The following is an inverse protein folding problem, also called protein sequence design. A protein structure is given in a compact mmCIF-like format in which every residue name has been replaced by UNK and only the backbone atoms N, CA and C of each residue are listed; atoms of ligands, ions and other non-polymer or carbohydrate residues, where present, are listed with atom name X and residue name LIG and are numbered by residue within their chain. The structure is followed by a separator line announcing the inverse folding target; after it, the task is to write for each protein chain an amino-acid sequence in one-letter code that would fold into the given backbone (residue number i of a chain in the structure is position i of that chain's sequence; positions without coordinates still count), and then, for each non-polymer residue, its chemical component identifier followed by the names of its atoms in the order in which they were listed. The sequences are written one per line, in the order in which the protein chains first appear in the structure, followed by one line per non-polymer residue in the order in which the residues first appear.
data_IF_022884270429
#
_entry.id   IF_022884270429
#
_cell.length_a   1.000
_cell.length_b   1.000
_cell.length_c   1.000
_cell.angle_alpha   90.00
_cell.angle_beta   90.00
_cell.angle_gamma   90.00
#
_symmetry.space_group_name_H-M   'P 1'
#
loop_
_entity.id
_entity.type
_entity.pdbx_description
1 polymer ?
#
# COMPACT_ATOMS: atom_id res chain seq x y z
N UNK A 1 -3.56 -21.25 -25.51
CA UNK A 1 -2.34 -22.15 -25.61
C UNK A 1 -2.91 -22.42 -23.69
N UNK A 2 -3.30 -23.58 -23.08
CA UNK A 2 -3.51 -23.92 -22.05
C UNK A 2 -2.51 -23.75 -21.11
N UNK A 3 -2.26 -23.88 -19.58
CA UNK A 3 -1.05 -24.15 -18.99
C UNK A 3 0.18 -25.06 -19.50
N UNK A 4 -0.92 -26.44 -19.10
CA UNK A 4 -0.36 -27.85 -19.79
C UNK A 4 0.07 -27.79 -20.74
N UNK A 5 -0.29 -27.28 -21.90
CA UNK A 5 0.39 -27.47 -23.38
C UNK A 5 1.73 -26.37 -23.04
N UNK A 6 2.17 -24.63 -22.71
CA UNK A 6 3.11 -24.24 -22.38
C UNK A 6 4.11 -25.59 -21.33
N UNK A 7 3.42 -25.91 -20.56
CA UNK A 7 4.49 -27.05 -19.57
C UNK A 7 5.26 -27.98 -20.41
N UNK A 8 4.04 -28.84 -21.33
CA UNK A 8 4.91 -29.48 -22.12
C UNK A 8 5.58 -29.28 -23.82
N UNK A 9 5.39 -27.73 -24.08
CA UNK A 9 6.22 -27.11 -25.05
C UNK A 9 7.73 -26.55 -24.65
N UNK A 10 7.91 -26.33 -23.03
CA UNK A 10 9.11 -26.13 -22.44
C UNK A 10 9.56 -27.42 -21.84
N UNK A 11 9.12 -28.80 -21.13
CA UNK A 11 9.90 -29.69 -21.23
C UNK A 11 10.46 -30.72 -23.08
N UNK A 12 9.69 -30.10 -23.94
CA UNK A 12 10.53 -30.79 -25.05
C UNK A 12 11.53 -29.76 -25.58
N UNK A 13 11.25 -28.25 -25.04
CA UNK A 13 12.61 -27.26 -25.14
C UNK A 13 13.94 -27.64 -24.49
N UNK A 14 13.68 -28.20 -23.42
CA UNK A 14 14.39 -28.85 -21.93
C UNK A 14 15.08 -29.83 -22.74
N UNK A 15 14.63 -31.08 -23.23
CA UNK A 15 14.94 -32.24 -23.73
C UNK A 15 15.60 -31.99 -25.04
N UNK A 16 15.61 -31.06 -25.53
CA UNK A 16 16.56 -30.79 -26.85
C UNK A 16 17.46 -30.07 -26.02
N UNK A 17 17.21 -29.08 -25.44
CA UNK A 17 18.92 -28.01 -24.61
C UNK A 17 18.53 -27.70 -23.41
N UNK A 18 19.13 -28.45 -22.68
CA UNK A 18 18.87 -28.39 -21.42
C UNK A 18 20.27 -27.36 -20.37
N UNK A 19 20.59 -27.01 -21.30
CA UNK A 19 21.31 -25.80 -20.72
C UNK A 19 20.18 -23.67 -21.69
N UNK A 20 19.02 -24.42 -22.39
CA UNK A 20 18.64 -23.33 -22.54
C UNK A 20 18.13 -22.25 -21.78
N UNK A 21 17.72 -22.66 -20.44
CA UNK A 21 17.08 -21.39 -19.32
C UNK A 21 18.19 -21.23 -18.96
N UNK A 22 19.49 -21.52 -18.36
CA UNK A 22 20.41 -20.61 -17.66
C UNK A 22 20.95 -20.25 -18.49
N UNK A 23 21.05 -19.93 -20.11
CA UNK A 23 21.83 -19.23 -20.95
C UNK A 23 21.10 -17.88 -21.25
N UNK A 24 19.54 -18.39 -21.15
CA UNK A 24 18.85 -17.24 -21.62
C UNK A 24 18.25 -16.31 -19.92
N UNK A 25 18.49 -16.95 -19.05
CA UNK A 25 18.57 -16.66 -17.55
C UNK A 25 19.61 -15.39 -17.31
N UNK A 26 21.07 -16.22 -17.64
CA UNK A 26 21.85 -15.20 -17.69
C UNK A 26 22.26 -14.19 -18.79
N UNK A 27 21.77 -14.16 -20.18
CA UNK A 27 21.64 -12.85 -21.26
C UNK A 27 20.85 -11.87 -20.43
N UNK A 28 19.94 -12.20 -19.56
CA UNK A 28 18.92 -11.14 -18.92
C UNK A 28 19.78 -9.97 -18.33
N UNK A 29 19.44 -8.52 -18.73
CA UNK A 29 19.98 -6.96 -17.77
C UNK A 29 19.07 -7.10 -16.78
N UNK A 30 19.83 -6.18 -16.26
CA UNK A 30 18.95 -5.43 -15.12
C UNK A 30 18.21 -4.32 -16.07
N UNK A 31 18.48 -3.39 -16.83
CA UNK A 31 17.80 -2.75 -17.51
C UNK A 31 16.98 -3.32 -18.90
N UNK A 32 17.04 -4.38 -18.80
CA UNK A 32 16.02 -4.97 -19.52
C UNK A 32 14.50 -4.75 -19.22
N UNK A 33 13.84 -4.67 -20.13
CA UNK A 33 11.88 -4.61 -19.91
C UNK A 33 11.29 -5.85 -19.46
N UNK A 34 11.02 -5.77 -17.81
CA UNK A 34 10.30 -6.76 -17.38
C UNK A 34 8.81 -6.77 -17.24
N UNK A 35 8.46 -5.66 -17.29
CA UNK A 35 6.84 -5.91 -17.67
C UNK A 35 6.44 -4.35 -17.93
N UNK A 36 4.96 -4.29 -18.97
CA UNK A 36 4.45 -3.17 -19.06
C UNK A 36 3.39 -2.94 -18.14
N UNK A 37 3.08 -2.45 -17.23
CA UNK A 37 1.53 -2.16 -16.69
C UNK A 37 0.76 -0.94 -17.17
N UNK A 38 -0.38 -1.22 -17.79
CA UNK A 38 -1.34 0.15 -18.18
C UNK A 38 -2.13 0.80 -17.21
N UNK A 39 -1.69 1.95 -16.93
CA UNK A 39 -2.48 2.79 -16.64
C UNK A 39 -3.61 4.14 -17.23
N UNK A 40 -4.79 3.72 -16.59
CA UNK A 40 -5.79 4.83 -17.10
C UNK A 40 -5.21 6.20 -17.20
N UNK A 41 -4.18 6.73 -17.96
CA UNK A 41 -3.87 8.24 -18.08
C UNK A 41 -4.99 9.25 -18.39
N UNK A 42 -4.86 10.56 -17.92
CA UNK A 42 -5.54 11.61 -17.80
C UNK A 42 -6.26 11.83 -19.25
N UNK A 43 -5.06 11.93 -19.87
CA UNK A 43 -6.09 11.83 -21.41
C UNK A 43 -6.68 10.82 -22.30
N UNK A 44 -7.05 9.98 -21.27
CA UNK A 44 -8.13 9.24 -22.22
C UNK A 44 -7.94 8.02 -22.54
N UNK A 45 -6.50 7.75 -23.39
CA UNK A 45 -6.06 6.70 -23.45
C UNK A 45 -4.99 5.81 -22.62
N UNK A 46 -4.73 4.57 -21.64
CA UNK A 46 -4.18 3.83 -21.42
C UNK A 46 -2.72 3.65 -21.72
N UNK A 47 -2.13 4.62 -20.83
CA UNK A 47 -0.16 4.52 -21.24
C UNK A 47 0.69 3.37 -20.47
N UNK A 48 1.40 2.71 -21.41
CA UNK A 48 1.98 1.69 -20.62
C UNK A 48 3.28 1.58 -20.05
N UNK A 49 3.03 2.06 -18.86
CA UNK A 49 4.44 2.26 -17.79
C UNK A 49 5.55 0.87 -18.03
N UNK A 50 6.92 1.38 -18.55
CA UNK A 50 7.31 0.25 -18.72
C UNK A 50 8.59 0.04 -17.41
N UNK A 51 8.28 -1.28 -16.70
CA UNK A 51 8.98 -1.20 -15.95
C UNK A 51 10.79 -2.58 -16.35
N UNK A 52 11.51 -2.22 -15.32
CA UNK A 52 12.79 -3.12 -15.81
C UNK A 52 12.80 -4.07 -14.61
N UNK A 53 13.79 -4.97 -14.98
CA UNK A 53 13.70 -5.92 -13.97
C UNK A 53 14.80 -4.92 -12.51
N UNK A 54 15.63 -3.60 -12.93
CA UNK A 54 16.63 -2.72 -12.47
C UNK A 54 15.21 -2.23 -11.31
N UNK A 55 14.66 -1.81 -11.59
CA UNK A 55 13.01 -0.85 -11.11
C UNK A 55 12.10 -2.11 -9.66
N UNK A 56 12.32 -3.07 -10.30
CA UNK A 56 12.07 -4.02 -9.20
C UNK A 56 12.72 -4.04 -8.31
N UNK A 57 13.78 -4.41 -8.42
CA UNK A 57 14.55 -4.81 -7.37
C UNK A 57 15.32 -3.71 -6.39
N UNK A 58 15.38 -2.77 -7.50
CA UNK A 58 15.50 -1.11 -6.62
C UNK A 58 14.23 -1.06 -5.26
N UNK A 59 13.10 -1.20 -6.01
CA UNK A 59 11.58 -1.13 -4.84
C UNK A 59 11.77 -2.04 -3.88
N UNK A 60 12.28 -3.63 -4.23
CA UNK A 60 12.03 -4.49 -3.53
C UNK A 60 13.37 -4.56 -1.90
N UNK A 61 14.43 -3.86 -2.84
CA UNK A 61 15.50 -3.82 -1.49
C UNK A 61 15.10 -2.76 -0.61
N UNK A 62 14.63 -1.71 -1.55
CA UNK A 62 13.97 -0.32 -0.48
C UNK A 62 13.32 -0.54 0.89
N UNK A 63 11.74 -1.52 0.40
CA UNK A 63 10.79 -2.37 0.94
C UNK A 63 11.46 -3.22 1.95
N UNK A 64 12.40 -3.52 1.93
CA UNK A 64 13.28 -5.03 2.54
C UNK A 64 14.32 -4.19 3.89
N UNK A 65 14.34 -3.25 3.15
CA UNK A 65 14.78 -2.28 4.23
C UNK A 65 13.90 -1.71 5.10
N UNK A 66 12.84 -1.11 5.36
CA UNK A 66 12.15 -0.61 6.29
C UNK A 66 11.25 -1.50 7.30
N UNK A 67 11.13 -1.28 8.07
CA UNK A 67 10.65 -1.92 9.27
C UNK A 67 9.25 -2.16 9.04
N UNK A 68 8.01 -2.87 8.92
CA UNK A 68 9.05 -4.08 9.88
C UNK A 68 9.67 -4.97 9.40
N UNK A 69 10.22 -6.08 10.10
CA UNK A 69 11.00 -6.70 9.39
C UNK A 69 10.32 -8.15 8.98
N UNK A 70 10.63 -9.04 8.31
CA UNK A 70 9.94 -10.31 8.06
C UNK A 70 10.74 -11.52 8.36
N UNK A 71 9.66 -12.30 9.15
CA UNK A 71 10.52 -13.99 9.58
C UNK A 71 10.49 -14.58 8.42
N UNK A 72 11.10 -15.80 7.62
CA UNK A 72 11.12 -16.30 6.60
C UNK A 72 10.16 -17.47 6.88
N UNK A 73 10.23 -17.81 8.29
CA UNK A 73 8.85 -19.46 8.56
C UNK A 73 7.76 -18.93 9.39
N UNK A 74 8.03 -17.63 9.55
CA UNK A 74 6.68 -17.27 10.77
C UNK A 74 5.39 -16.47 9.98
N UNK A 75 6.09 -15.60 8.76
CA UNK A 75 5.24 -14.75 8.16
C UNK A 75 4.49 -15.15 6.94
N UNK A 76 3.07 -15.10 6.75
CA UNK A 76 2.37 -15.07 5.50
C UNK A 76 1.36 -14.47 5.53
N UNK A 77 1.00 -14.12 4.11
CA UNK A 77 0.43 -12.97 3.48
C UNK A 77 -0.94 -13.75 2.73
N UNK A 78 -2.42 -13.14 2.60
CA UNK A 78 -3.09 -13.48 1.67
C UNK A 78 -3.57 -12.34 0.58
N UNK A 79 -2.87 -12.80 -0.70
CA UNK A 79 -2.93 -11.90 -1.57
C UNK A 79 -4.16 -12.05 -2.38
N UNK A 80 -5.11 -10.79 -2.57
CA UNK A 80 -6.45 -10.95 -2.98
C UNK A 80 -6.41 -9.62 -4.35
N UNK A 81 -5.42 -8.35 -4.48
CA UNK A 81 -5.60 -7.75 -5.08
C UNK A 81 -5.04 -8.12 -6.98
N UNK A 82 -5.47 -7.61 -7.46
CA UNK A 82 -5.37 -8.39 -9.18
C UNK A 82 -3.37 -7.96 -9.32
N UNK A 83 -2.95 -8.84 -9.52
CA UNK A 83 -1.17 -9.01 -10.17
C UNK A 83 -1.25 -8.08 -11.07
N UNK A 84 -2.01 -7.88 -11.92
CA UNK A 84 -1.95 -6.87 -13.00
C UNK A 84 -1.85 -5.68 -12.29
N UNK A 85 -2.33 -4.90 -11.38
CA UNK A 85 -1.86 -3.59 -10.63
C UNK A 85 -0.36 -3.88 -9.71
N UNK A 86 0.50 -2.83 -10.21
CA UNK A 86 1.91 -2.78 -9.68
C UNK A 86 1.75 -2.86 -8.19
N UNK A 87 0.69 -2.27 -7.33
CA UNK A 87 1.34 -2.69 -5.98
C UNK A 87 1.17 -4.07 -5.61
N UNK A 88 0.04 -5.17 -5.74
CA UNK A 88 0.35 -6.15 -5.53
C UNK A 88 1.62 -7.43 -6.08
N UNK A 89 1.52 -6.77 -6.98
CA UNK A 89 2.64 -7.29 -8.22
C UNK A 89 4.18 -7.23 -7.68
N UNK A 90 4.23 -5.86 -7.71
CA UNK A 90 5.61 -5.73 -6.79
C UNK A 90 5.70 -6.02 -4.94
N UNK A 91 4.82 -4.73 -4.22
CA UNK A 91 4.63 -5.01 -3.24
C UNK A 91 4.36 -5.96 -2.31
N UNK A 92 3.76 -7.13 -2.99
CA UNK A 92 3.10 -7.79 -2.52
C UNK A 92 3.69 -9.43 -3.18
N UNK A 93 3.52 -9.73 -4.20
CA UNK A 93 4.49 -10.93 -5.13
C UNK A 93 5.90 -11.12 -5.18
N UNK A 94 6.44 -9.73 -5.81
CA UNK A 94 8.08 -9.95 -5.81
C UNK A 94 8.84 -9.88 -4.55
N UNK A 95 8.25 -8.86 -3.49
CA UNK A 95 8.39 -8.70 -2.38
C UNK A 95 8.57 -9.93 -1.40
N UNK A 96 7.13 -10.68 -1.21
CA UNK A 96 7.06 -12.11 -0.67
C UNK A 96 7.55 -12.80 -1.05
N UNK A 97 8.32 -12.96 -2.44
CA UNK A 97 9.16 -14.01 -3.05
C UNK A 97 10.84 -14.11 -2.09
N UNK A 98 11.08 -12.17 -2.08
CA UNK A 98 12.18 -11.60 -1.70
C UNK A 98 12.86 -12.14 -0.25
N UNK A 99 11.63 -11.61 0.28
CA UNK A 99 11.65 -11.62 1.89
C UNK A 99 11.25 -13.36 2.05
N UNK A 100 10.53 -14.66 1.48
CA UNK A 100 11.15 -15.84 1.94
C UNK A 100 8.92 -15.79 2.82
N UNK A 101 8.23 -14.93 2.36
CA UNK A 101 7.05 -15.19 2.59
C UNK A 101 6.07 -15.95 2.06
N UNK A 102 5.29 -16.86 2.82
CA UNK A 102 4.25 -17.53 2.61
C UNK A 102 2.93 -16.70 2.29
N UNK A 103 2.89 -16.99 0.57
CA UNK A 103 1.64 -16.57 -0.25
C UNK A 103 0.70 -17.04 -0.33
N UNK A 104 -0.47 -16.90 0.24
CA UNK A 104 -1.47 -18.26 -0.27
C UNK A 104 -2.40 -17.30 -0.95
N UNK A 105 -2.69 -17.37 -2.02
CA UNK A 105 -4.05 -16.48 -3.06
C UNK A 105 -5.04 -16.56 -2.68
N UNK A 106 -6.28 -15.43 -2.63
CA UNK A 106 -7.70 -15.45 -2.54
C UNK A 106 -8.01 -16.68 -3.45
N UNK A 107 -8.81 -17.49 -3.52
CA UNK A 107 -9.76 -18.05 -4.86
C UNK A 107 -10.57 -16.96 -5.67
N UNK A 108 -11.32 -15.77 -4.73
CA UNK A 108 -11.69 -14.72 -5.02
C UNK A 108 -12.29 -13.87 -3.87
N UNK A 109 -12.98 -12.65 -4.57
CA UNK A 109 -13.27 -11.80 -3.23
C UNK A 109 -14.33 -12.29 -2.65
N UNK A 110 -14.85 -13.16 -2.84
CA UNK A 110 -16.07 -13.28 -1.98
C UNK A 110 -15.62 -14.26 -0.94
N UNK A 111 -14.72 -15.22 -1.23
CA UNK A 111 -14.04 -16.09 -0.58
C UNK A 111 -13.22 -15.75 0.38
N UNK A 112 -12.60 -14.46 0.69
CA UNK A 112 -11.33 -14.24 1.45
C UNK A 112 -11.48 -14.03 2.40
N UNK A 113 -13.14 -13.41 2.96
CA UNK A 113 -12.83 -14.22 4.43
C UNK A 113 -12.57 -15.01 5.43
N UNK A 114 -12.68 -16.34 4.37
CA UNK A 114 -12.72 -16.85 4.77
C UNK A 114 -11.28 -17.94 4.61
N UNK A 115 -10.35 -17.34 3.61
CA UNK A 115 -9.35 -17.83 3.38
C UNK A 115 -8.32 -16.76 4.39
N UNK A 116 -8.60 -15.86 4.66
CA UNK A 116 -7.91 -15.24 6.03
C UNK A 116 -8.35 -15.69 7.09
N UNK A 117 -9.20 -16.61 7.53
CA UNK A 117 -9.86 -16.89 8.84
C UNK A 117 -8.81 -18.61 8.33
N UNK A 118 -8.45 -18.83 7.44
CA UNK A 118 -8.00 -20.48 7.31
C UNK A 118 -6.07 -20.35 7.50
N UNK A 119 -6.14 -19.33 6.40
CA UNK A 119 -4.43 -19.09 6.76
C UNK A 119 -3.95 -17.84 7.27
N UNK A 120 -4.93 -17.60 8.10
CA UNK A 120 -4.34 -16.84 9.27
C UNK A 120 -3.12 -15.93 8.76
N UNK A 121 -3.22 -15.08 8.36
CA UNK A 121 -2.00 -14.16 7.91
C UNK A 121 -1.29 -13.11 8.90
N UNK A 122 -0.41 -12.59 9.15
CA UNK A 122 0.64 -12.16 9.51
C UNK A 122 0.53 -10.49 9.21
N UNK A 123 0.17 -10.66 7.58
CA UNK A 123 0.05 -9.13 7.10
C UNK A 123 -1.23 -9.33 5.72
N UNK A 124 -1.55 -7.94 5.66
CA UNK A 124 -2.58 -7.84 4.39
C UNK A 124 -2.57 -7.01 4.06
N UNK A 125 -2.06 -6.78 2.81
CA UNK A 125 -2.21 -5.96 1.87
C UNK A 125 -3.37 -5.39 1.65
N UNK A 126 -3.80 -4.05 1.83
CA UNK A 126 -5.51 -3.83 1.50
C UNK A 126 -5.18 -2.69 0.65
N UNK A 127 -6.32 -2.09 0.15
CA UNK A 127 -6.45 -0.71 -0.69
C UNK A 127 -7.74 0.17 0.77
N UNK A 128 -7.55 1.49 0.85
CA UNK A 128 -8.34 1.95 2.08
C UNK A 128 -9.73 1.34 2.06
N UNK A 129 -10.17 1.24 1.10
CA UNK A 129 -11.74 0.95 0.54
C UNK A 129 -11.76 -0.47 1.28
N UNK A 130 -11.04 -1.21 1.47
CA UNK A 130 -11.37 -2.88 1.94
C UNK A 130 -11.47 -2.40 3.58
N UNK A 131 -10.24 -1.32 3.98
CA UNK A 131 -10.56 -1.30 5.21
C UNK A 131 -11.95 -0.50 6.09
N UNK A 132 -12.61 0.19 5.05
CA UNK A 132 -13.87 1.01 4.94
C UNK A 132 -14.78 -0.09 5.44
N UNK A 133 -14.66 -0.97 4.30
CA UNK A 133 -15.86 -1.59 3.97
C UNK A 133 -16.15 -2.74 5.34
N UNK A 134 -14.81 -3.23 6.23
CA UNK A 134 -14.77 -3.72 7.21
C UNK A 134 -15.33 -3.09 8.39
N UNK A 135 -14.78 -1.98 8.25
CA UNK A 135 -15.00 -0.72 9.35
C UNK A 135 -16.40 -0.76 9.53
N UNK A 136 -17.33 -0.15 8.84
CA UNK A 136 -18.99 -0.51 8.18
C UNK A 136 -19.77 -1.36 8.42
N UNK A 137 -18.91 -2.06 8.19
CA UNK A 137 -19.96 -4.16 7.79
C UNK A 137 -19.57 -4.20 9.76
N UNK A 138 -19.06 -4.14 10.64
CA UNK A 138 -18.52 -3.80 12.06
C UNK A 138 -19.50 -3.06 12.72
N UNK A 139 -19.27 -1.53 12.55
CA UNK A 139 -20.05 -0.86 12.93
C UNK A 139 -21.51 -1.00 12.54
N UNK A 140 -22.44 -1.31 11.34
CA UNK A 140 -23.33 -1.68 11.09
C UNK A 140 -24.21 -2.60 11.88
N UNK A 141 -23.11 -3.88 12.29
CA UNK A 141 -23.33 -4.94 13.27
C UNK A 141 -24.02 -4.67 14.60
N UNK A 142 -23.16 -3.30 14.99
CA UNK A 142 -22.89 -3.18 16.53
C UNK A 142 -24.45 -1.91 16.66
N UNK A 143 -24.51 -1.43 15.25
CA UNK A 143 -26.06 -0.26 15.37
C UNK A 143 -27.44 -1.22 15.45
N UNK A 144 -27.36 -2.31 15.34
CA UNK A 144 -28.41 -3.71 15.20
C UNK A 144 -28.54 -4.38 16.70
N UNK A 145 -27.65 -3.92 17.57
CA UNK A 145 -27.12 -4.46 18.77
C UNK A 145 -27.88 -3.76 19.97
N UNK A 146 -28.25 -4.36 21.01
CA UNK A 146 -28.68 -3.53 22.50
C UNK A 146 -27.62 -2.22 22.87
N UNK A 147 -28.64 -1.18 23.23
CA UNK A 147 -28.21 0.14 23.22
C UNK A 147 -26.39 -0.39 24.51
N UNK A 148 -26.93 -1.20 25.16
CA UNK A 148 -25.92 -1.14 26.28
C UNK A 148 -24.50 -1.67 25.30
N UNK A 149 -24.49 -2.61 24.46
CA UNK A 149 -23.63 -3.22 23.55
C UNK A 149 -22.96 -2.40 22.61
N UNK A 150 -23.78 -1.03 21.99
CA UNK A 150 -23.06 0.09 21.33
C UNK A 150 -22.67 0.81 22.22
N UNK A 151 -22.53 1.04 22.99
CA UNK A 151 -22.21 1.79 24.59
C UNK A 151 -20.65 1.68 24.45
N UNK A 152 -20.85 0.20 24.71
CA UNK A 152 -19.16 -0.48 25.20
C UNK A 152 -18.63 -0.59 23.67
N UNK A 153 -19.39 -0.55 22.56
CA UNK A 153 -18.08 -0.66 21.74
C UNK A 153 -17.76 0.73 21.14
N UNK A 154 -18.26 1.43 21.02
CA UNK A 154 -17.58 3.44 21.45
C UNK A 154 -17.08 3.63 22.19
N UNK A 155 -17.52 2.85 23.36
CA UNK A 155 -16.79 3.16 24.41
C UNK A 155 -15.13 2.85 23.81
N UNK A 156 -15.14 1.38 23.33
CA UNK A 156 -13.96 1.14 23.38
C UNK A 156 -13.00 1.62 21.94
N UNK A 157 -13.76 1.88 20.98
CA UNK A 157 -13.31 2.88 20.07
C UNK A 157 -12.52 3.84 20.64
N UNK A 158 -12.94 4.51 21.20
CA UNK A 158 -12.46 5.85 21.96
C UNK A 158 -11.20 5.36 22.51
N UNK A 159 -11.44 4.16 23.27
CA UNK A 159 -9.96 4.22 24.27
C UNK A 159 -8.97 3.45 23.21
N UNK A 160 -9.06 2.53 22.74
CA UNK A 160 -9.13 2.68 20.77
C UNK A 160 -7.73 3.80 20.58
N UNK A 161 -8.48 4.34 19.95
CA UNK A 161 -8.03 5.83 19.39
C UNK A 161 -6.85 6.57 20.16
N UNK A 162 -7.11 6.52 21.55
CA UNK A 162 -6.42 7.12 22.71
C UNK A 162 -5.14 6.58 22.68
N UNK A 163 -5.09 5.09 22.60
CA UNK A 163 -3.84 4.11 22.64
C UNK A 163 -2.86 4.90 21.69
N UNK A 164 -3.66 3.91 20.39
CA UNK A 164 -2.88 4.46 18.91
C UNK A 164 -2.82 6.08 18.95
N UNK A 165 -3.20 7.40 19.12
CA UNK A 165 -2.32 8.85 19.78
C UNK A 165 -0.82 8.73 20.39
N UNK A 166 -1.26 8.14 21.90
CA UNK A 166 -0.36 7.98 22.32
C UNK A 166 1.19 6.76 22.21
N UNK A 167 0.33 5.52 20.93
CA UNK A 167 1.99 5.20 20.38
C UNK A 167 2.45 5.97 19.19
N UNK A 168 1.17 7.00 18.30
CA UNK A 168 1.81 7.65 17.22
C UNK A 168 2.95 8.63 18.06
N UNK A 169 2.48 9.26 19.18
CA UNK A 169 3.58 10.29 19.17
C UNK A 169 4.72 9.85 20.31
N UNK A 170 5.06 8.49 20.48
CA UNK A 170 5.76 7.73 21.11
C UNK A 170 6.08 8.17 22.52
N UNK A 171 4.51 8.36 23.43
CA UNK A 171 4.16 9.02 24.46
C UNK A 171 3.90 7.90 25.64
N UNK A 172 4.72 8.06 26.87
CA UNK A 172 4.31 6.95 27.96
C UNK A 172 2.83 7.12 28.30
N UNK A 173 2.13 5.38 27.72
CA UNK A 173 1.00 5.88 28.53
C UNK A 173 0.44 5.44 29.54
N UNK A 174 -0.12 5.98 30.12
CA UNK A 174 -0.84 5.94 31.59
C UNK A 174 -1.80 4.77 32.21
N UNK A 175 -1.24 4.54 33.31
CA UNK A 175 -1.45 2.95 33.81
C UNK A 175 -3.41 2.89 33.48
N UNK A 176 -4.31 3.83 34.03
CA UNK A 176 -5.14 4.01 34.04
C UNK A 176 -6.03 3.45 32.53
N UNK A 177 -5.41 4.30 31.52
CA UNK A 177 -5.59 4.10 30.25
C UNK A 177 -4.88 2.75 29.79
N UNK A 178 -3.99 2.00 30.10
CA UNK A 178 -3.87 0.43 30.00
C UNK A 178 -5.09 -0.34 30.33
N UNK A 179 -5.20 -0.03 31.86
CA UNK A 179 -6.19 -0.91 32.20
C UNK A 179 -7.21 -0.95 31.24
N UNK A 180 -8.15 0.24 30.99
CA UNK A 180 -9.19 0.43 29.78
C UNK A 180 -8.94 -0.31 28.36
N UNK A 181 -7.70 -0.04 28.00
CA UNK A 181 -7.31 -0.91 26.90
C UNK A 181 -7.43 -2.70 27.16
N UNK A 182 -7.25 -2.76 28.36
CA UNK A 182 -7.31 -4.03 27.77
C UNK A 182 -8.43 -4.89 28.52
N UNK A 183 -9.64 -3.84 28.90
CA UNK A 183 -11.03 -4.57 28.76
C UNK A 183 -11.28 -4.16 27.61
N UNK A 184 -11.24 -3.10 27.00
CA UNK A 184 -11.65 -2.27 25.45
C UNK A 184 -11.49 -4.21 24.63
N UNK A 185 -10.10 -4.24 24.85
CA UNK A 185 -9.50 -5.33 23.71
C UNK A 185 -9.64 -6.65 24.08
N UNK A 186 -10.06 -7.07 25.49
CA UNK A 186 -10.74 -8.15 25.44
C UNK A 186 -12.26 -8.56 25.10
N UNK A 187 -12.99 -7.27 25.15
CA UNK A 187 -14.80 -7.33 24.63
C UNK A 187 -14.96 -7.12 23.63
N UNK A 188 -13.78 -6.16 22.75
CA UNK A 188 -13.80 -5.78 21.18
C UNK A 188 -13.05 -6.53 20.40
N UNK A 189 -12.17 -5.44 20.65
CA UNK A 189 -10.78 -5.86 19.54
C UNK A 189 -9.92 -7.13 19.33
N UNK A 190 -10.66 -8.09 20.61
CA UNK A 190 -10.35 -9.51 20.04
C UNK A 190 -10.98 -10.05 19.16
N UNK A 191 -12.60 -10.04 19.13
CA UNK A 191 -13.25 -10.92 18.24
C UNK A 191 -12.46 -9.69 16.77
N UNK A 192 -12.67 -8.43 16.32
CA UNK A 192 -11.62 -8.53 15.15
C UNK A 192 -10.59 -9.04 14.90
N UNK A 193 -9.53 -9.07 15.75
CA UNK A 193 -8.07 -9.85 15.52
C UNK A 193 -8.61 -11.31 15.00
N UNK A 194 -9.57 -12.28 15.82
CA UNK A 194 -10.21 -13.08 15.20
C UNK A 194 -10.35 -13.65 14.15
N UNK A 195 -11.71 -12.30 13.71
CA UNK A 195 -12.60 -12.41 12.35
C UNK A 195 -11.12 -12.02 11.15
N UNK A 196 -9.75 -11.81 11.68
CA UNK A 196 -8.65 -11.55 10.59
C UNK A 196 -7.93 -12.55 10.94
N UNK A 197 -8.33 -14.03 11.12
CA UNK A 197 -7.61 -14.74 11.54
C UNK A 197 -6.41 -14.84 12.62
N UNK A 198 -6.16 -13.75 13.43
CA UNK A 198 -5.70 -13.86 14.65
C UNK A 198 -4.11 -13.63 14.87
N UNK A 199 -3.88 -13.49 13.80
CA UNK A 199 -2.14 -13.41 13.54
C UNK A 199 -1.65 -12.15 13.04
N UNK A 200 -2.81 -11.13 12.23
CA UNK A 200 -3.05 -10.18 11.53
C UNK A 200 -1.76 -9.21 12.50
N UNK A 201 -0.39 -8.42 12.23
CA UNK A 201 0.09 -7.61 12.75
C UNK A 201 -0.15 -6.40 12.40
N UNK A 202 0.01 -5.83 11.40
CA UNK A 202 -0.21 -4.71 10.25
C UNK A 202 -0.71 -5.13 9.16
N UNK A 203 -1.49 -3.69 8.51
CA UNK A 203 -1.90 -4.08 7.42
C UNK A 203 -1.21 -2.45 6.41
N UNK A 204 -0.92 -3.00 5.20
CA UNK A 204 -0.37 -1.57 4.42
C UNK A 204 -1.70 -1.46 3.72
N UNK A 205 -1.83 0.11 3.66
CA UNK A 205 -3.02 0.58 2.99
C UNK A 205 -2.07 1.79 1.62
N UNK A 206 -2.67 1.60 0.89
CA UNK A 206 -1.85 2.20 0.04
C UNK A 206 -3.26 2.53 -1.59
N UNK A 207 -2.92 3.39 -2.10
CA UNK A 207 -3.14 4.09 -3.65
C UNK A 207 -4.30 5.40 -3.46
N UNK A 208 -5.11 5.40 -2.18
CA UNK A 208 -6.27 6.22 -1.37
C UNK A 208 -5.26 6.84 -0.14
N UNK A 209 -5.69 7.93 0.28
CA UNK A 209 -5.87 8.27 1.88
C UNK A 209 -7.08 7.53 2.62
N UNK A 210 -6.38 7.11 4.23
CA UNK A 210 -7.15 6.51 4.74
C UNK A 210 -7.80 7.03 5.63
N UNK A 211 -9.45 7.17 6.60
CA UNK A 211 -9.67 7.95 7.23
C UNK A 211 -9.32 7.74 8.49
N UNK A 212 -8.68 8.93 9.54
CA UNK A 212 -8.00 8.71 10.63
C UNK A 212 -8.87 7.83 11.51
N UNK A 213 -10.14 7.99 11.83
CA UNK A 213 -10.67 6.73 12.34
C UNK A 213 -10.61 5.54 12.45
N UNK A 214 -10.57 5.10 10.95
CA UNK A 214 -10.25 3.69 10.63
C UNK A 214 -8.95 3.46 10.87
N UNK A 215 -8.14 4.11 10.64
CA UNK A 215 -6.69 3.85 10.88
C UNK A 215 -6.63 3.20 12.94
N UNK A 216 -7.47 4.25 13.28
CA UNK A 216 -7.34 4.50 15.01
C UNK A 216 -7.95 3.20 15.30
N UNK A 217 -8.55 2.67 14.63
CA UNK A 217 -9.62 1.84 14.89
C UNK A 217 -8.83 0.21 14.47
N UNK A 218 -8.05 0.07 13.64
CA UNK A 218 -7.33 -0.97 13.40
C UNK A 218 -6.32 -0.97 14.53
N UNK A 219 -5.25 0.15 14.73
CA UNK A 219 -4.21 0.49 15.46
C UNK A 219 -4.80 0.06 16.98
N UNK A 220 -5.55 0.47 17.36
CA UNK A 220 -6.75 -0.53 18.61
C UNK A 220 -6.88 -1.43 18.89
N UNK A 221 -7.41 -2.01 17.38
CA UNK A 221 -7.37 -3.78 17.85
C UNK A 221 -5.82 -4.17 17.58
N UNK A 222 -4.84 -4.00 17.90
CA UNK A 222 -3.24 -4.25 17.79
C UNK A 222 -3.18 -4.32 16.06
N UNK A 223 -3.36 -3.75 15.13
CA UNK A 223 -3.45 -4.42 14.15
C UNK A 223 -3.10 -2.47 13.23
N UNK A 224 -1.42 -2.49 13.71
CA UNK A 224 -1.43 -1.63 12.67
C UNK A 224 -1.77 -1.21 11.24
N UNK A 225 -2.32 -0.11 10.99
CA UNK A 225 -1.87 0.42 9.89
C UNK A 225 -0.79 1.01 9.26
N UNK A 226 -0.38 0.65 8.13
CA UNK A 226 0.48 1.54 7.31
C UNK A 226 0.36 2.30 6.29
N UNK A 227 0.74 3.02 6.36
CA UNK A 227 0.02 3.96 4.65
C UNK A 227 1.17 4.27 3.96
N UNK A 228 1.12 4.35 2.47
CA UNK A 228 2.49 4.69 1.73
C UNK A 228 1.65 5.08 0.48
N UNK A 229 2.54 5.93 -0.33
CA UNK A 229 2.35 6.67 -1.39
C UNK A 229 3.10 6.26 -2.73
N UNK A 230 2.38 5.67 -3.82
CA UNK A 230 3.11 5.64 -4.93
C UNK A 230 2.36 5.20 -5.67
N UNK A 231 2.67 5.33 -7.03
CA UNK A 231 1.72 5.13 -8.56
C UNK A 231 2.57 3.80 -9.89
N UNK A 232 1.97 3.37 -10.45
CA UNK A 232 2.79 2.50 -11.58
C UNK A 232 3.56 3.10 -12.38
N UNK A 233 4.06 4.91 -12.20
CA UNK A 233 5.20 4.92 -12.73
C UNK A 233 6.52 5.04 -11.67
N UNK A 234 6.38 4.59 -10.34
CA UNK A 234 7.51 4.47 -9.74
C UNK A 234 7.33 3.13 -8.90
N UNK A 235 7.08 2.21 -9.28
CA UNK A 235 6.91 0.55 -9.50
C UNK A 235 6.64 0.60 -8.33
N UNK A 236 5.85 0.74 -7.19
CA UNK A 236 5.02 0.66 -5.89
C UNK A 236 5.23 1.99 -5.71
N UNK A 237 5.75 1.79 -3.99
CA UNK A 237 5.38 3.12 -3.06
C UNK A 237 6.99 3.75 -3.67
N UNK A 238 6.70 5.35 -3.31
CA UNK A 238 8.36 5.90 -3.12
C UNK A 238 8.05 6.88 -1.84
N UNK A 239 7.25 6.57 -0.84
CA UNK A 239 7.12 6.62 -0.26
C UNK A 239 6.31 5.76 1.14
N UNK A 240 6.66 5.34 2.69
CA UNK A 240 6.14 4.55 3.41
C UNK A 240 6.51 4.99 4.78
N UNK A 241 5.49 4.49 5.49
CA UNK A 241 5.17 4.39 7.11
C UNK A 241 5.93 3.60 7.44
N UNK A 242 6.51 2.79 8.68
CA UNK A 242 7.33 1.88 9.08
C UNK A 242 6.59 1.55 10.87
N UNK A 243 6.58 0.73 11.55
CA UNK A 243 5.91 0.38 12.26
C UNK A 243 6.68 1.09 13.81
N UNK A 244 8.06 1.61 13.71
CA UNK A 244 8.53 2.34 14.69
C UNK A 244 7.92 3.34 14.53
N UNK A 245 8.26 4.76 13.56
CA UNK A 245 7.57 6.02 13.00
C UNK A 245 6.89 5.95 11.88
N UNK A 246 5.50 6.42 12.15
CA UNK A 246 4.31 6.61 11.95
C UNK A 246 3.93 8.16 11.86
N UNK A 247 2.74 8.40 11.18
CA UNK A 247 2.39 9.30 11.37
C UNK A 247 0.83 9.62 10.66
N UNK A 248 -0.21 9.36 11.33
CA UNK A 248 -1.80 9.17 10.82
C UNK A 248 -2.22 10.64 10.00
N UNK A 249 -2.04 10.09 8.63
CA UNK A 249 -2.73 11.35 7.73
C UNK A 249 -1.35 11.88 7.22
N UNK A 250 -0.48 10.76 6.72
CA UNK A 250 0.51 10.91 6.18
C UNK A 250 0.72 10.01 5.04
N UNK A 251 1.91 10.11 4.51
CA UNK A 251 1.94 8.36 3.55
C UNK A 251 3.54 8.19 3.81
N UNK A 252 3.91 8.51 5.21
CA UNK A 252 5.61 7.84 5.00
C UNK A 252 6.54 8.94 4.99
N UNK A 253 7.49 8.74 5.04
CA UNK A 253 8.92 9.20 4.78
C UNK A 253 9.24 8.19 2.91
N UNK A 254 10.24 9.60 2.15
CA UNK A 254 10.90 8.62 1.25
C UNK A 254 11.35 7.49 1.42
N UNK A 255 11.01 6.40 0.76
CA UNK A 255 12.04 5.00 0.69
C UNK A 255 13.69 5.24 0.41
N UNK A 256 14.36 4.55 0.62
CA UNK A 256 15.89 4.48 0.71
C UNK A 256 15.91 4.17 -0.82
N UNK A 257 16.91 5.08 -1.41
CA UNK A 257 17.12 5.30 -2.80
C UNK A 257 15.94 6.17 -3.89
N UNK A 258 14.98 6.50 -3.01
CA UNK A 258 13.87 7.65 -3.85
C UNK A 258 14.33 9.45 -2.93
N UNK A 259 14.70 10.02 -4.19
CA UNK A 259 14.75 11.51 -4.10
C UNK A 259 13.30 12.25 -4.51
N UNK A 260 12.97 13.23 -3.34
CA UNK A 260 11.26 13.45 -3.50
C UNK A 260 11.65 14.84 -3.00
N UNK A 261 11.51 15.84 -4.11
CA UNK A 261 11.23 17.15 -4.05
C UNK A 261 9.96 18.05 -4.15
N UNK A 262 9.24 18.65 -3.89
CA UNK A 262 8.13 19.72 -4.30
C UNK A 262 8.45 20.50 -5.40
N UNK A 263 7.68 21.00 -6.05
CA UNK A 263 8.17 22.17 -7.51
C UNK A 263 7.62 22.89 -6.66
N UNK A 264 7.89 24.06 -7.69
CA UNK A 264 6.84 25.85 -6.99
C UNK A 264 5.80 25.75 -6.70
N UNK A 265 4.55 25.12 -7.45
CA UNK A 265 3.22 25.13 -7.24
C UNK A 265 2.86 23.47 -6.14
N UNK A 266 4.22 23.31 -5.55
CA UNK A 266 4.06 21.53 -4.36
C UNK A 266 3.71 20.61 -5.30
N UNK A 267 4.07 20.29 -6.83
CA UNK A 267 3.72 18.96 -7.67
C UNK A 267 4.83 18.42 -6.76
N UNK A 268 4.83 17.15 -6.40
CA UNK A 268 5.56 15.88 -6.07
C UNK A 268 5.92 15.65 -7.26
N UNK A 269 7.83 16.04 -7.04
CA UNK A 269 8.42 15.09 -8.02
C UNK A 269 9.75 14.29 -7.31
N UNK A 270 9.32 13.01 -8.01
CA UNK A 270 10.23 11.83 -7.44
C UNK A 270 11.37 11.44 -8.35
N UNK A 271 12.38 10.94 -8.01
CA UNK A 271 13.53 10.49 -8.88
C UNK A 271 14.39 9.50 -7.92
N UNK A 272 14.42 8.30 -8.90
CA UNK A 272 15.60 7.25 -8.20
C UNK A 272 14.85 6.02 -8.91
N UNK A 273 15.98 4.47 -8.52
CA UNK A 273 15.97 3.48 -9.69
C UNK A 273 14.74 3.28 -9.56
N UNK A 274 13.57 3.42 -8.56
CA UNK A 274 12.06 2.84 -8.92
C UNK A 274 11.46 3.42 -9.86
N UNK A 275 12.01 4.71 -10.65
CA UNK A 275 11.11 5.41 -11.57
C UNK A 275 11.63 4.39 -12.34
N UNK A 276 10.20 4.24 -13.38
CA UNK A 276 10.59 3.96 -15.22
C UNK A 276 10.63 4.51 -15.94
N UNK A 277 11.73 3.82 -16.85
CA UNK A 277 12.27 4.63 -17.75
C UNK A 277 11.23 5.70 -18.80
N UNK A 278 9.84 5.13 -18.58
CA UNK A 278 8.87 5.82 -19.67
C UNK A 278 7.41 4.90 -20.20
N UNK A 279 6.85 5.69 -21.10
CA UNK A 279 5.84 5.42 -21.34
C UNK A 279 5.99 3.49 -23.07
N UNK A 280 5.57 3.08 -23.04
CA UNK A 280 5.66 1.86 -24.38
C UNK A 280 5.19 2.64 -25.98
N UNK A 281 5.86 2.97 -26.64
CA UNK A 281 5.85 3.59 -27.47
C UNK A 281 4.94 4.85 -27.44
N UNK A 282 5.42 5.65 -26.57
CA UNK A 282 4.78 7.22 -26.65
C UNK A 282 6.05 7.74 -26.19
N UNK A 283 6.42 8.23 -27.08
CA UNK A 283 7.67 9.22 -26.56
C UNK A 283 7.43 10.44 -26.20
N UNK A 284 5.99 11.41 -26.48
CA UNK A 284 5.55 12.15 -26.09
C UNK A 284 4.99 12.42 -24.61
N UNK A 285 4.54 11.55 -24.35
CA UNK A 285 4.01 11.38 -22.80
C UNK A 285 4.98 10.94 -22.00
N UNK A 286 6.60 10.28 -22.80
CA UNK A 286 7.59 10.12 -22.07
C UNK A 286 7.98 11.70 -21.39
N UNK A 287 8.07 12.27 -22.32
CA UNK A 287 8.83 13.35 -22.50
C UNK A 287 8.40 14.66 -21.47
N UNK A 288 6.92 14.81 -21.46
CA UNK A 288 5.88 15.17 -20.66
C UNK A 288 5.79 14.83 -19.34
N UNK A 289 6.08 13.94 -19.04
CA UNK A 289 5.97 13.29 -17.78
C UNK A 289 7.69 13.04 -17.11
N UNK A 290 8.82 14.02 -17.65
CA UNK A 290 9.76 14.44 -16.60
C UNK A 290 10.18 15.75 -16.74
N UNK A 291 11.00 16.09 -15.89
CA UNK A 291 11.47 17.23 -15.90
C UNK A 291 12.95 17.38 -16.47
N UNK A 292 13.48 18.29 -17.07
CA UNK A 292 15.06 18.40 -17.55
C UNK A 292 16.14 17.83 -16.50
N UNK A 293 15.63 17.96 -15.32
CA UNK A 293 16.43 17.51 -14.53
C UNK A 293 16.36 16.14 -14.14
N UNK A 294 15.63 15.48 -14.72
CA UNK A 294 15.14 13.78 -14.33
C UNK A 294 14.17 13.31 -13.42
N UNK A 295 13.43 14.38 -12.79
CA UNK A 295 12.65 14.22 -11.60
C UNK A 295 10.74 13.51 -12.63
N UNK A 296 10.30 12.54 -12.06
CA UNK A 296 9.07 12.32 -12.80
C UNK A 296 8.36 13.20 -11.98
N UNK A 297 7.35 14.10 -12.83
CA UNK A 297 6.31 14.63 -12.52
C UNK A 297 4.77 13.84 -12.01
N UNK A 298 4.30 13.96 -11.03
CA UNK A 298 3.76 12.80 -10.33
C UNK A 298 2.11 13.50 -10.65
N UNK A 299 1.94 14.61 -10.57
CA UNK A 299 0.80 15.04 -10.76
C UNK A 299 0.06 15.06 -9.65
N UNK A 300 0.56 14.78 -8.70
CA UNK A 300 -0.04 15.10 -7.18
C UNK A 300 0.63 15.91 -6.51
N UNK A 301 0.07 17.13 -5.60
CA UNK A 301 0.33 17.77 -4.68
C UNK A 301 0.22 17.35 -3.22
N UNK A 302 1.83 18.32 -3.19
CA UNK A 302 1.72 17.71 -1.37
C UNK A 302 2.66 18.82 -0.70
N UNK A 303 2.91 18.23 0.53
CA UNK A 303 3.52 19.09 1.48
C UNK A 303 4.42 18.02 2.51
N UNK A 304 5.71 18.36 2.85
CA UNK A 304 6.76 17.67 4.01
C UNK A 304 6.21 18.38 5.12
N UNK A 305 5.87 17.37 6.32
CA UNK A 305 5.91 17.99 7.46
C UNK A 305 8.22 18.12 8.27
N UNK A 306 7.47 18.48 9.46
CA UNK A 306 8.78 19.02 9.95
C UNK A 306 9.88 17.98 10.05
N UNK A 307 9.14 17.01 10.35
CA UNK A 307 9.90 15.62 10.70
C UNK A 307 10.12 14.47 9.48
N UNK A 308 9.58 14.90 8.30
CA UNK A 308 10.12 14.90 7.15
C UNK A 308 8.88 13.39 6.14
N UNK A 309 7.83 13.60 6.84
CA UNK A 309 6.92 12.77 6.63
C UNK A 309 5.86 13.26 5.30
N UNK A 310 5.60 12.68 4.27
CA UNK A 310 4.77 13.49 3.12
C UNK A 310 3.46 13.35 3.29
N UNK A 311 2.58 14.47 3.16
CA UNK A 311 1.40 14.18 3.34
C UNK A 311 0.96 14.72 1.73
N UNK A 312 0.19 14.28 1.20
CA UNK A 312 -0.77 14.92 -0.29
C UNK A 312 -1.79 15.21 0.20
N UNK A 313 -1.90 16.44 -0.37
CA UNK A 313 -3.23 17.14 -0.12
C UNK A 313 -3.85 17.40 -1.20
N UNK A 314 -3.74 17.18 -2.67
CA UNK A 314 -4.58 17.01 -3.71
C UNK A 314 -3.73 16.07 -5.12
N UNK A 315 -4.55 16.42 -6.45
CA UNK A 315 -4.10 16.25 -7.79
C UNK A 315 -4.35 17.32 -8.31
N UNK A 316 -3.14 17.26 -8.99
CA UNK A 316 -2.83 18.82 -9.81
C UNK A 316 -4.28 18.98 -11.26
N UNK A 317 -4.88 18.15 -11.45
CA UNK A 317 -6.16 18.09 -12.99
C UNK A 317 -7.11 18.35 -11.97
N UNK A 318 -7.21 17.69 -10.35
CA UNK A 318 -8.64 18.13 -9.81
C UNK A 318 -8.69 19.18 -8.84
N UNK A 319 -7.54 20.40 -9.44
CA UNK A 319 -7.49 21.69 -8.73
C UNK A 319 -8.55 22.21 -9.35
N UNK A 320 -9.27 23.18 -8.38
CA UNK A 320 -11.12 24.09 -8.80
C UNK A 320 -10.14 25.43 -8.53
N UNK A 321 -10.01 25.85 -10.22
CA UNK A 321 -9.37 27.33 -9.96
C UNK A 321 -10.81 28.42 -10.03
N UNK A 322 -10.73 28.59 -8.86
CA UNK A 322 -11.60 30.14 -8.34
C UNK A 322 -11.73 31.30 -9.72
N UNK A 323 -12.69 31.50 -10.09
CA UNK A 323 -12.71 33.20 -10.87
C UNK A 323 -11.63 33.79 -10.49
N UNK A 324 -11.43 34.21 -9.13
CA UNK A 324 -10.15 34.70 -8.48
C UNK A 324 -8.96 34.46 -8.51
N UNK A 325 -8.67 33.69 -9.45
CA UNK A 325 -7.23 32.65 -9.79
C UNK A 325 -7.27 31.72 -8.03
N UNK A 326 -7.68 31.62 -7.02
CA UNK A 326 -7.43 30.66 -6.46
C UNK A 326 -7.48 29.47 -5.94
N UNK A 327 -6.78 28.52 -6.23
CA UNK A 327 -6.77 26.95 -6.33
C UNK A 327 -7.56 26.37 -5.08
N UNK A 328 -8.75 25.94 -5.36
CA UNK A 328 -9.00 24.90 -4.11
C UNK A 328 -9.15 23.11 -4.52
N UNK A 329 -8.53 22.76 -3.68
CA UNK A 329 -8.29 21.31 -3.19
C UNK A 329 -10.01 20.73 -3.01
N UNK A 330 -10.15 20.02 -3.55
CA UNK A 330 -11.71 19.78 -3.69
C UNK A 330 -11.54 18.17 -2.28
N UNK A 331 -10.19 17.61 -2.39
CA UNK A 331 -10.20 16.41 -1.61
C UNK A 331 -10.65 16.12 0.20
N UNK A 332 -9.85 17.30 0.31
CA UNK A 332 -10.06 17.83 1.89
C UNK A 332 -11.76 18.05 2.26
N UNK A 333 -12.28 18.58 1.47
CA UNK A 333 -13.48 19.12 1.59
C UNK A 333 -14.36 17.70 1.53
N UNK A 334 -14.65 16.85 0.35
CA UNK A 334 -14.95 15.47 0.34
C UNK A 334 -14.52 14.75 1.57
N UNK A 335 -13.50 14.26 2.17
CA UNK A 335 -13.05 13.49 3.21
C UNK A 335 -13.94 14.20 4.26
N UNK A 336 -13.94 15.70 4.55
CA UNK A 336 -15.01 15.94 5.84
C UNK A 336 -16.00 15.74 5.72
N UNK A 337 -17.07 15.16 4.87
CA UNK A 337 -18.51 15.45 4.06
C UNK A 337 -18.68 13.73 4.24
N UNK A 338 -17.79 13.01 4.39
CA UNK A 338 -18.14 11.82 4.68
C UNK A 338 -18.16 11.36 6.31
#
# INVERSE_FOLDING_TARGET
MSFADLMQAGLRKHGEDAGLFERLAADVDVEDLASIVYTSGTTGHPKGAMISHKNIMAQIKALASVEPQYGFDTDQTVPFLPLSHVFERIAGHFFGMYVGLTSSYAENMDTIVADIQEKRPTEILAVPRVCEKVYQRITMQVRNEPAWKQKVFFWGQRVGARISDYRERKKRIPLLLRIKYFIAFQMIFKKLQNALGGRVRWMTASGAPTAKEIIQFFNGAGIQVIEGYGMTELTAPATMSNLADYRIGTVGKPLPGVDIKLDNDGEILVKGDCVVKGYWRNDEATREAFTEDGYLRTGDIGMFTEEGFLIITDRKKDLIITSGGKNVAPHPIEVALI
#
